data_IF_634641257334
#
_entry.id   IF_634641257334
#
_cell.length_a   1.000
_cell.length_b   1.000
_cell.length_c   1.000
_cell.angle_alpha   90.00
_cell.angle_beta   90.00
_cell.angle_gamma   90.00
#
_symmetry.space_group_name_H-M   'P 1'
#
loop_
_entity.id
_entity.type
_entity.pdbx_description
1 polymer ?
#
# COMPACT_ATOMS: atom_id res chain seq x y z
N UNK A 1 -0.98 2.81 14.90
CA UNK A 1 -0.91 1.36 13.85
C UNK A 1 -2.77 0.59 13.43
N UNK A 2 -3.03 0.29 12.89
CA UNK A 2 -4.08 -0.30 12.53
C UNK A 2 -4.14 -1.57 12.57
N UNK A 3 -5.13 -2.23 13.51
CA UNK A 3 -4.92 -3.40 13.67
C UNK A 3 -5.55 -4.41 12.46
N UNK A 4 -4.96 -5.62 12.63
CA UNK A 4 -5.55 -6.70 11.35
C UNK A 4 -6.49 -6.13 11.07
N UNK A 5 -7.94 -6.15 11.64
CA UNK A 5 -9.00 -6.20 11.20
C UNK A 5 -9.36 -4.68 10.55
N UNK A 6 -8.62 -3.72 10.71
CA UNK A 6 -8.55 -2.00 10.14
C UNK A 6 -7.90 -2.58 8.85
N UNK A 7 -7.03 -3.32 8.96
CA UNK A 7 -5.96 -3.31 7.57
C UNK A 7 -7.09 -4.08 6.69
N UNK A 8 -7.55 -5.12 7.06
CA UNK A 8 -8.54 -5.98 5.99
C UNK A 8 -9.60 -4.86 5.56
N UNK A 9 -10.38 -4.04 6.63
CA UNK A 9 -11.06 -3.10 6.34
C UNK A 9 -10.64 -2.03 5.43
N UNK A 10 -9.19 -1.25 4.90
CA UNK A 10 -8.69 -0.49 4.64
C UNK A 10 -8.58 -1.15 2.97
N UNK A 11 -8.29 -2.16 3.24
CA UNK A 11 -8.08 -2.89 1.87
C UNK A 11 -9.30 -3.36 0.91
N UNK A 12 -10.50 -3.50 1.49
CA UNK A 12 -11.81 -3.53 1.15
C UNK A 12 -12.37 -2.71 0.52
N UNK A 13 -12.35 -1.47 1.25
CA UNK A 13 -12.46 -0.09 0.85
C UNK A 13 -11.87 0.20 -0.10
N UNK A 14 -10.39 0.15 -0.27
CA UNK A 14 -9.32 0.99 -1.31
C UNK A 14 -9.26 -0.03 -2.64
N UNK A 15 -10.34 -1.24 -2.49
CA UNK A 15 -10.15 -2.16 -3.73
C UNK A 15 -8.68 -3.03 -3.62
N UNK A 16 -7.90 -2.78 -2.93
CA UNK A 16 -6.69 -3.41 -3.16
C UNK A 16 -5.88 -2.58 -4.52
N UNK A 17 -5.91 -1.46 -4.48
CA UNK A 17 -5.03 -0.10 -5.19
C UNK A 17 -5.06 0.30 -4.61
N UNK A 18 -3.42 1.33 -4.69
CA UNK A 18 -3.14 2.81 -3.68
C UNK A 18 -3.71 3.82 -4.08
N UNK A 19 -4.03 4.66 -3.40
CA UNK A 19 -4.63 5.74 -3.23
C UNK A 19 -4.46 7.24 -3.94
N UNK A 20 -3.16 6.91 -3.78
CA UNK A 20 -2.44 8.05 -4.96
C UNK A 20 -2.59 7.73 -6.51
N UNK A 21 -1.74 6.66 -6.96
CA UNK A 21 -1.58 6.50 -8.12
C UNK A 21 -2.01 5.71 -8.91
N UNK A 22 -3.25 4.53 -8.29
CA UNK A 22 -4.25 3.59 -8.83
C UNK A 22 -3.22 2.47 -9.14
N UNK A 23 -2.19 1.94 -8.79
CA UNK A 23 -1.53 0.70 -9.17
C UNK A 23 -2.28 -0.65 -8.28
N UNK A 24 -2.78 -1.50 -9.15
CA UNK A 24 -3.18 -2.97 -8.17
C UNK A 24 -1.43 -2.79 -7.06
N UNK A 25 -2.11 -3.55 -5.77
CA UNK A 25 -1.13 -3.59 -4.76
C UNK A 25 -1.31 -5.42 -4.06
N UNK A 26 -0.32 -5.22 -3.06
CA UNK A 26 -0.37 -6.80 -3.01
C UNK A 26 0.74 -6.46 -1.68
N UNK A 27 -0.30 -7.18 -0.77
CA UNK A 27 -0.13 -7.21 0.88
C UNK A 27 1.41 -8.16 1.29
N UNK A 28 2.28 -8.47 2.28
CA UNK A 28 3.76 -8.23 2.73
C UNK A 28 3.50 -10.31 2.72
N UNK A 29 1.91 -10.56 3.08
CA UNK A 29 1.79 -11.45 4.11
C UNK A 29 1.71 -12.54 2.78
N UNK A 30 1.08 -12.08 1.49
CA UNK A 30 0.91 -12.51 -0.09
C UNK A 30 2.44 -12.63 -0.72
N UNK A 31 2.88 -11.85 -0.73
CA UNK A 31 4.04 -11.52 -1.13
C UNK A 31 5.32 -12.75 -0.44
N UNK A 32 4.88 -12.92 0.76
CA UNK A 32 5.84 -13.69 1.94
C UNK A 32 5.88 -14.82 1.16
N UNK A 33 4.34 -15.18 1.16
CA UNK A 33 3.87 -16.98 0.54
C UNK A 33 4.38 -16.95 -0.96
N UNK A 34 3.87 -16.06 -1.63
CA UNK A 34 4.42 -16.26 -3.09
C UNK A 34 5.85 -16.44 -3.54
N UNK A 35 6.79 -15.70 -2.46
CA UNK A 35 7.93 -15.77 -2.76
C UNK A 35 8.75 -17.25 -1.91
N UNK A 36 7.95 -17.53 -1.46
CA UNK A 36 8.70 -19.46 -0.26
C UNK A 36 8.38 -20.55 -1.23
N UNK A 37 7.06 -20.11 -2.39
CA UNK A 37 6.64 -20.89 -3.21
C UNK A 37 7.70 -20.86 -4.05
N UNK A 38 7.98 -20.28 -5.15
CA UNK A 38 8.29 -19.63 -6.07
C UNK A 38 9.60 -18.49 -6.26
N UNK A 39 10.57 -19.18 -5.32
CA UNK A 39 12.00 -18.52 -4.59
C UNK A 39 13.17 -17.64 -5.64
N UNK A 40 13.11 -18.59 -7.41
CA UNK A 40 13.70 -17.81 -8.39
C UNK A 40 13.14 -16.85 -9.23
N UNK A 41 11.58 -17.27 -9.18
CA UNK A 41 11.01 -16.07 -9.47
C UNK A 41 11.02 -14.97 -8.87
N UNK A 42 10.53 -14.78 -7.72
CA UNK A 42 10.22 -13.94 -6.70
C UNK A 42 11.19 -13.80 -5.91
N UNK A 43 12.65 -13.05 -6.55
CA UNK A 43 13.97 -12.67 -5.23
C UNK A 43 13.25 -11.73 -4.95
N UNK A 44 13.58 -11.81 -3.55
CA UNK A 44 13.75 -10.71 -2.25
C UNK A 44 15.09 -11.06 -1.30
N UNK A 45 15.88 -10.23 -1.89
CA UNK A 45 17.01 -10.33 -0.68
C UNK A 45 17.04 -9.01 0.19
N UNK A 46 18.03 -8.35 0.63
CA UNK A 46 18.06 -7.24 2.10
C UNK A 46 18.04 -5.86 1.15
N UNK A 47 18.80 -6.04 -0.05
CA UNK A 47 18.24 -4.82 -0.74
C UNK A 47 17.80 -3.99 -1.74
N UNK A 48 17.24 -3.67 -1.97
CA UNK A 48 15.61 -2.94 -2.63
C UNK A 48 16.00 -3.39 -4.09
N UNK A 49 17.82 -3.24 -4.87
CA UNK A 49 18.40 -3.54 -6.14
C UNK A 49 18.14 -5.10 -6.29
N UNK A 50 17.92 -5.99 -5.36
CA UNK A 50 18.43 -7.33 -5.21
C UNK A 50 16.61 -8.05 -5.11
N UNK A 51 15.48 -6.79 -4.99
CA UNK A 51 14.51 -7.42 -4.98
C UNK A 51 13.53 -7.52 -6.49
N UNK A 52 12.40 -8.49 -6.62
CA UNK A 52 11.93 -8.37 -7.32
C UNK A 52 11.05 -7.01 -7.99
N UNK A 53 11.35 -6.40 -9.04
CA UNK A 53 11.06 -5.01 -9.09
C UNK A 53 9.49 -4.61 -9.20
N UNK A 54 8.67 -5.66 -9.53
CA UNK A 54 7.23 -5.44 -9.75
C UNK A 54 6.26 -5.75 -8.33
N UNK A 55 6.91 -6.67 -7.50
CA UNK A 55 6.31 -6.85 -6.25
C UNK A 55 7.11 -5.40 -5.05
N UNK A 56 7.42 -5.03 -5.66
CA UNK A 56 8.66 -3.43 -5.02
C UNK A 56 7.43 -2.57 -4.95
N UNK A 57 6.97 -2.33 -6.99
CA UNK A 57 6.31 -1.45 -7.04
C UNK A 57 5.07 -1.82 -6.39
N UNK A 58 4.25 -2.72 -6.60
CA UNK A 58 3.27 -3.23 -5.75
C UNK A 58 3.29 -3.54 -4.58
N UNK A 59 4.36 -3.18 -3.43
CA UNK A 59 4.09 -3.51 -2.05
C UNK A 59 3.15 -2.47 -1.34
N UNK A 60 1.95 -3.00 -0.94
CA UNK A 60 1.56 -2.35 0.05
C UNK A 60 1.28 -1.77 1.23
N UNK A 61 1.34 -0.84 1.67
CA UNK A 61 1.66 -0.09 3.04
C UNK A 61 0.01 0.35 3.23
N UNK A 62 -0.12 1.04 4.45
CA UNK A 62 -0.54 2.13 4.98
C UNK A 62 -0.46 3.40 5.45
N UNK A 63 -0.78 4.43 5.00
CA UNK A 63 0.02 5.92 4.86
C UNK A 63 -1.61 6.87 5.56
N UNK A 64 -0.85 8.00 5.83
CA UNK A 64 -1.58 8.76 7.04
C UNK A 64 -1.69 9.98 6.18
N UNK A 65 -3.25 10.34 6.07
CA UNK A 65 -3.41 11.58 5.15
C UNK A 65 -2.84 12.73 5.36
N UNK A 66 -2.86 13.01 6.82
CA UNK A 66 -2.33 14.04 7.64
C UNK A 66 -1.50 13.04 8.30
N UNK A 67 0.10 13.43 8.07
CA UNK A 67 1.37 12.71 8.49
C UNK A 67 1.08 12.63 10.38
N UNK A 68 1.44 11.67 11.07
CA UNK A 68 1.45 11.44 12.01
C UNK A 68 2.54 11.99 12.90
N UNK A 69 3.37 12.54 12.19
CA UNK A 69 4.38 14.03 12.54
C UNK A 69 4.07 14.67 12.49
N UNK A 70 3.02 15.04 11.84
CA UNK A 70 2.08 16.18 11.86
C UNK A 70 0.70 16.69 12.39
N UNK A 71 0.57 15.55 13.34
CA UNK A 71 -0.55 15.28 14.04
C UNK A 71 -1.36 14.60 13.67
N UNK A 72 -1.21 13.57 12.74
CA UNK A 72 -2.59 13.13 12.25
C UNK A 72 -2.87 11.41 13.54
N UNK A 73 -3.81 11.30 13.48
CA UNK A 73 -4.60 10.01 14.52
C UNK A 73 -4.25 8.22 12.69
N UNK A 74 -4.07 7.72 13.53
CA UNK A 74 -4.06 5.73 13.13
C UNK A 74 -5.53 5.57 12.46
N UNK A 75 -6.65 6.32 13.33
CA UNK A 75 -8.08 6.19 12.74
C UNK A 75 -8.01 5.89 11.39
N UNK A 76 -9.07 5.05 10.76
CA UNK A 76 -9.41 5.06 9.56
C UNK A 76 -9.79 5.33 8.25
N UNK A 77 -10.47 6.86 8.76
CA UNK A 77 -10.78 8.20 8.45
C UNK A 77 -9.27 8.83 7.40
N UNK A 78 -8.07 8.96 8.14
CA UNK A 78 -6.96 9.64 8.12
C UNK A 78 -6.02 8.38 7.57
N UNK A 79 -6.46 6.90 7.51
CA UNK A 79 -5.18 5.64 6.98
C UNK A 79 -5.89 5.94 5.33
N UNK A 80 -4.73 5.16 4.56
CA UNK A 80 -5.17 4.63 3.49
C UNK A 80 -4.36 4.11 3.49
N UNK A 81 -4.74 2.81 2.05
CA UNK A 81 -3.47 1.90 1.19
C UNK A 81 -2.88 2.64 0.39
N UNK A 82 -1.57 2.81 0.03
CA UNK A 82 -0.81 3.16 -1.13
C UNK A 82 0.13 1.57 -1.27
N UNK A 83 0.94 2.56 -2.35
CA UNK A 83 1.70 1.42 -2.69
C UNK A 83 3.07 2.15 -2.01
N UNK A 84 4.65 1.09 -2.00
CA UNK A 84 5.37 2.04 -1.40
C UNK A 84 6.60 3.17 -2.32
N UNK A 85 6.10 3.44 -3.40
CA UNK A 85 7.04 3.70 -3.92
C UNK A 85 6.22 5.62 -3.83
N UNK A 86 4.96 5.31 -3.65
CA UNK A 86 3.96 6.97 -2.86
C UNK A 86 4.27 7.01 -1.51
N UNK A 87 4.18 5.71 -1.25
CA UNK A 87 4.63 6.40 0.71
C UNK A 87 5.95 6.71 0.44
N UNK A 88 6.81 6.27 -0.11
CA UNK A 88 8.08 6.73 0.27
C UNK A 88 8.34 8.12 -0.48
N UNK A 89 7.56 8.61 -1.11
CA UNK A 89 7.95 9.69 -2.44
C UNK A 89 7.21 11.09 -1.76
N UNK A 90 5.68 10.89 -0.94
CA UNK A 90 5.30 12.09 0.11
C UNK A 90 6.16 12.13 1.29
N UNK A 91 6.74 10.81 2.01
CA UNK A 91 7.28 10.68 3.48
C UNK A 91 6.36 11.43 4.61
N UNK A 92 6.73 12.41 4.93
CA UNK A 92 6.44 13.17 6.18
C UNK A 92 5.85 15.04 5.44
N UNK A 93 5.36 14.31 3.92
CA UNK A 93 4.77 15.90 3.71
C UNK A 93 3.25 15.95 3.47
N UNK A 94 2.65 16.67 4.22
CA UNK A 94 1.51 17.04 3.82
C UNK A 94 0.87 16.75 2.16
N UNK A 95 -0.34 16.77 2.11
CA UNK A 95 -0.78 17.23 0.54
C UNK A 95 -0.80 17.90 0.54
N UNK A 96 -0.75 18.94 0.85
CA UNK A 96 -0.50 20.66 0.36
C UNK A 96 0.81 21.14 0.00
N UNK A 97 1.87 20.30 0.70
CA UNK A 97 3.20 20.56 0.45
C UNK A 97 3.92 19.90 -0.42
N UNK A 98 3.27 18.23 -1.05
CA UNK A 98 3.45 18.14 -2.26
C UNK A 98 2.41 17.95 -4.02
N UNK A 99 1.52 19.02 -3.45
CA UNK A 99 0.79 19.23 -4.38
C UNK A 99 -0.51 18.38 -4.82
N UNK A 100 -0.66 17.33 -4.19
CA UNK A 100 -1.56 15.98 -4.33
C UNK A 100 -3.07 16.77 -3.58
N UNK A 101 -3.99 16.01 -4.37
CA UNK A 101 -5.34 16.22 -4.33
C UNK A 101 -5.81 15.17 -2.76
N UNK A 102 -6.56 15.14 -2.26
CA UNK A 102 -6.77 14.44 -1.03
C UNK A 102 -7.81 12.83 -2.14
N UNK A 103 -6.53 11.47 -1.35
CA UNK A 103 -7.27 10.72 -2.85
C UNK A 103 -8.99 10.04 -1.94
N UNK A 104 -9.30 10.84 -1.03
CA UNK A 104 -10.17 9.59 -0.37
C UNK A 104 -11.78 11.08 -0.94
N UNK A 105 -11.16 12.48 -1.74
CA UNK A 105 -12.30 12.56 -2.64
C UNK A 105 -12.70 12.15 -3.78
N UNK A 106 -12.07 11.34 -4.17
CA UNK A 106 -12.45 9.85 -5.47
C UNK A 106 -12.97 8.83 -4.99
N UNK A 107 -13.62 8.20 -6.13
CA UNK A 107 -14.21 6.81 -5.42
C UNK A 107 -12.75 5.96 -5.86
N UNK A 108 -12.55 5.25 -4.82
CA UNK A 108 -11.47 3.87 -5.08
C UNK A 108 -11.93 2.97 -6.09
N UNK A 109 -10.55 3.08 -6.93
CA UNK A 109 -10.43 2.11 -7.96
C UNK A 109 -10.76 0.52 -7.57
N UNK A 110 -11.94 0.50 -8.26
CA UNK A 110 -12.99 -1.01 -8.46
C UNK A 110 -12.60 -1.72 -9.67
N UNK A 111 -11.77 -3.14 -9.16
CA UNK A 111 -11.53 -4.24 -10.29
C UNK A 111 -11.32 -5.13 -10.29
N UNK A 112 -11.74 -6.66 -11.04
CA UNK A 112 -11.08 -8.01 -9.99
C UNK A 112 -9.64 -8.59 -10.00
N UNK A 113 -8.81 -7.60 -9.32
CA UNK A 113 -7.48 -7.46 -8.76
C UNK A 113 -8.19 -7.70 -7.04
N UNK A 114 -7.83 -8.71 -6.58
CA UNK A 114 -8.04 -8.92 -4.86
C UNK A 114 -6.67 -8.94 -4.15
N UNK A 115 -6.20 -8.65 -5.12
CA UNK A 115 -4.76 -8.42 -4.03
C UNK A 115 -3.81 -9.83 -3.95
N UNK A 116 -3.98 -10.58 -5.08
CA UNK A 116 -3.81 -12.12 -4.95
C UNK A 116 -3.98 -12.64 -3.85
N UNK A 117 -5.12 -12.21 -3.17
CA UNK A 117 -5.50 -12.83 -1.82
C UNK A 117 -5.92 -14.51 -1.87
N UNK A 118 -5.87 -14.65 -2.82
CA UNK A 118 -5.97 -16.29 -3.24
C UNK A 118 -5.11 -17.43 -2.45
N UNK A 119 -3.58 -16.81 -2.72
CA UNK A 119 -2.59 -17.21 -2.09
C UNK A 119 -2.33 -17.06 -0.60
N UNK A 120 -3.15 -16.82 0.01
CA UNK A 120 -3.28 -16.53 1.46
C UNK A 120 -3.76 -17.52 2.40
#
# INVERSE_FOLDING_TARGET
>A
MPTPAEKNALFQRDGYHCRFCGIPVIRREVRDRIRKVYPDALRWAAKNAEQHATFQLMWATCDHVLPHSRGGTSDLDNTIIVCQPCNCARWHYTLDEVGLADPRLREPTRSSWDGLERFR
#
